data_IF_004874387991
#
_entry.id   IF_004874387991
#
_cell.length_a   1.000
_cell.length_b   1.000
_cell.length_c   1.000
_cell.angle_alpha   90.00
_cell.angle_beta   90.00
_cell.angle_gamma   90.00
#
_symmetry.space_group_name_H-M   'P 1'
#
loop_
_entity.id
_entity.type
_entity.pdbx_description
1 polymer ?
#
# COMPACT_ATOMS: atom_id res chain seq x y z
N UNK A 1 -1.88 7.72 -19.70
CA UNK A 1 -0.52 6.95 -20.21
C UNK A 1 -0.06 7.25 -21.29
N UNK A 2 1.26 7.65 -21.39
CA UNK A 2 2.19 8.76 -22.83
C UNK A 2 3.27 8.11 -22.61
N UNK A 3 3.68 7.84 -24.13
CA UNK A 3 5.41 8.23 -24.60
C UNK A 3 5.68 9.51 -25.13
N UNK A 4 6.47 9.77 -24.51
CA UNK A 4 6.45 11.50 -24.59
C UNK A 4 7.90 11.36 -25.82
N UNK A 5 8.46 10.72 -26.84
CA UNK A 5 9.54 10.42 -27.64
C UNK A 5 10.60 9.91 -27.12
N UNK A 6 10.59 9.53 -25.44
CA UNK A 6 11.93 8.76 -25.48
C UNK A 6 11.63 8.24 -24.18
N UNK A 7 10.45 8.01 -23.25
CA UNK A 7 9.81 7.05 -22.54
C UNK A 7 8.74 6.84 -22.43
N UNK A 8 8.06 6.09 -21.28
CA UNK A 8 6.45 5.53 -21.01
C UNK A 8 6.49 6.51 -19.82
N UNK A 9 5.35 7.28 -19.63
CA UNK A 9 4.70 7.93 -18.70
C UNK A 9 3.46 6.96 -17.96
N UNK A 10 2.73 6.96 -16.51
CA UNK A 10 1.88 6.49 -16.14
C UNK A 10 1.97 7.87 -15.19
N UNK A 11 0.79 8.45 -15.12
CA UNK A 11 0.20 9.21 -14.22
C UNK A 11 1.02 11.04 -14.29
N UNK A 12 0.80 11.64 -13.65
CA UNK A 12 -0.03 12.48 -12.29
C UNK A 12 -1.54 11.97 -13.04
N UNK A 13 -1.85 12.63 -13.87
CA UNK A 13 -3.33 12.65 -14.59
C UNK A 13 -4.07 11.47 -14.37
N UNK A 14 -4.88 11.74 -14.24
CA UNK A 14 -6.18 10.23 -13.93
C UNK A 14 -7.24 11.02 -14.83
N UNK A 15 -7.86 9.87 -15.69
CA UNK A 15 -8.98 10.15 -16.56
C UNK A 15 -10.17 10.00 -15.86
N UNK A 16 -10.29 9.59 -14.68
CA UNK A 16 -11.08 9.71 -13.80
C UNK A 16 -12.31 8.56 -14.26
N UNK A 17 -13.95 8.90 -13.58
CA UNK A 17 -14.57 7.52 -14.07
C UNK A 17 -15.53 8.17 -15.10
N UNK A 18 -15.19 9.10 -15.95
CA UNK A 18 -15.45 10.43 -16.94
C UNK A 18 -14.76 11.06 -17.42
N UNK A 19 -14.35 11.15 -18.77
CA UNK A 19 -14.57 9.99 -19.59
C UNK A 19 -14.05 8.71 -19.38
N UNK A 20 -13.20 8.40 -18.27
CA UNK A 20 -12.82 7.14 -18.14
C UNK A 20 -11.44 6.46 -18.81
N UNK A 21 -11.61 5.48 -18.91
CA UNK A 21 -10.51 4.91 -19.86
C UNK A 21 -10.90 4.53 -20.79
N UNK A 22 -10.42 3.83 -21.70
CA UNK A 22 -10.50 3.85 -23.08
C UNK A 22 -11.93 2.90 -23.53
N UNK A 23 -11.86 1.66 -22.85
CA UNK A 23 -12.56 1.06 -22.85
C UNK A 23 -14.00 0.57 -22.36
N UNK A 24 -14.05 1.48 -21.56
CA UNK A 24 -15.27 2.19 -21.20
C UNK A 24 -16.27 2.98 -21.91
N UNK A 25 -15.68 3.23 -23.59
CA UNK A 25 -16.79 3.18 -24.61
C UNK A 25 -17.04 4.99 -24.54
N UNK A 26 -16.48 5.96 -23.62
CA UNK A 26 -16.67 7.98 -23.57
C UNK A 26 -15.78 8.26 -24.49
N UNK A 27 -14.57 7.77 -25.06
CA UNK A 27 -13.62 8.37 -26.02
C UNK A 27 -12.40 9.14 -24.91
N UNK A 28 -12.56 7.88 -23.87
CA UNK A 28 -10.82 8.15 -22.73
C UNK A 28 -9.58 7.98 -23.35
N UNK A 29 -8.88 8.29 -23.02
CA UNK A 29 -7.42 7.86 -23.35
C UNK A 29 -7.31 6.37 -22.84
N UNK A 30 -5.76 6.15 -23.45
CA UNK A 30 -4.60 4.85 -22.61
C UNK A 30 -4.78 4.76 -21.40
N UNK A 31 -5.50 4.12 -20.40
CA UNK A 31 -5.26 3.99 -19.08
C UNK A 31 -4.28 2.54 -18.23
N UNK A 32 -4.42 2.62 -17.34
CA UNK A 32 -3.88 1.68 -16.37
C UNK A 32 -4.59 0.04 -16.39
N UNK A 33 -5.96 0.31 -16.96
CA UNK A 33 -7.16 -0.73 -17.12
C UNK A 33 -7.24 -1.00 -18.35
N UNK A 34 -7.00 -0.24 -19.39
CA UNK A 34 -6.39 -0.40 -20.55
C UNK A 34 -5.28 -1.63 -21.10
N UNK A 35 -4.44 -1.16 -20.11
CA UNK A 35 -3.47 -2.16 -19.98
C UNK A 35 -3.39 -3.25 -19.38
N UNK A 36 -4.30 -3.27 -18.50
CA UNK A 36 -5.10 -4.58 -17.60
C UNK A 36 -5.86 -5.26 -18.54
N UNK A 37 -6.64 -5.08 -19.31
CA UNK A 37 -7.40 -5.63 -20.53
C UNK A 37 -6.30 -5.64 -21.59
N UNK A 38 -5.48 -5.11 -22.20
CA UNK A 38 -4.71 -5.94 -23.22
C UNK A 38 -4.29 -7.10 -22.53
N UNK A 39 -3.51 -7.39 -21.65
CA UNK A 39 -2.77 -8.76 -21.16
C UNK A 39 -3.64 -9.45 -20.55
N UNK A 40 -4.72 -9.20 -20.76
CA UNK A 40 -5.77 -10.16 -19.83
C UNK A 40 -6.02 -10.71 -18.50
N UNK A 41 -5.20 -9.38 -17.72
CA UNK A 41 -5.68 -9.23 -16.22
C UNK A 41 -6.85 -9.18 -15.93
N UNK A 42 -7.32 -8.26 -16.64
CA UNK A 42 -9.02 -8.11 -17.29
C UNK A 42 -10.06 -8.41 -18.35
N UNK A 43 -11.00 -9.71 -17.58
CA UNK A 43 -11.89 -10.39 -18.45
C UNK A 43 -13.25 -9.67 -18.67
N UNK A 44 -13.40 -9.60 -20.09
CA UNK A 44 -14.50 -8.59 -20.59
C UNK A 44 -16.18 -9.40 -20.03
N UNK A 45 -15.80 -10.87 -19.83
CA UNK A 45 -17.20 -11.60 -19.15
C UNK A 45 -17.66 -11.69 -17.59
N UNK A 46 -16.20 -11.10 -16.94
CA UNK A 46 -15.82 -11.11 -15.57
C UNK A 46 -16.31 -9.59 -15.08
N UNK A 47 -16.83 -8.34 -16.17
CA UNK A 47 -16.65 -7.13 -15.70
C UNK A 47 -17.54 -6.55 -16.07
N UNK A 48 -18.62 -5.85 -15.04
CA UNK A 48 -19.89 -5.78 -15.49
C UNK A 48 -20.42 -5.10 -16.30
N UNK A 49 -21.39 -5.03 -17.50
CA UNK A 49 -21.90 -4.59 -18.78
C UNK A 49 -22.49 -3.10 -18.24
N UNK A 50 -21.71 -2.29 -17.59
CA UNK A 50 -22.26 -1.19 -17.45
C UNK A 50 -21.93 0.32 -18.23
N UNK A 51 -21.37 0.24 -19.71
CA UNK A 51 -20.70 1.12 -20.07
C UNK A 51 -21.36 1.01 -21.26
N UNK A 52 -20.93 2.32 -22.55
CA UNK A 52 -21.89 3.09 -23.50
C UNK A 52 -22.86 3.40 -23.38
N UNK A 53 -23.56 4.32 -24.30
CA UNK A 53 -24.33 5.31 -24.20
C UNK A 53 -25.86 5.04 -23.09
N UNK A 54 -26.13 4.24 -23.20
CA UNK A 54 -26.76 3.21 -22.69
C UNK A 54 -26.77 2.77 -21.19
N UNK A 55 -25.40 2.46 -20.34
CA UNK A 55 -24.89 1.57 -19.89
C UNK A 55 -25.09 0.58 -19.32
N UNK A 56 -25.34 -0.48 -20.54
CA UNK A 56 -25.25 -1.75 -20.82
C UNK A 56 -24.65 -2.72 -21.21
N UNK A 57 -23.25 -1.91 -21.81
CA UNK A 57 -22.69 -2.54 -22.49
C UNK A 57 -21.03 -3.02 -21.99
N UNK A 58 -20.56 -3.84 -22.23
CA UNK A 58 -19.35 -5.00 -21.71
C UNK A 58 -18.01 -3.70 -22.20
N UNK A 59 -16.86 -3.85 -21.49
CA UNK A 59 -15.82 -3.49 -21.92
C UNK A 59 -15.51 -3.86 -23.74
N UNK A 60 -15.25 -2.20 -24.43
CA UNK A 60 -14.34 -2.56 -25.47
C UNK A 60 -13.00 -2.87 -25.74
N UNK A 61 -12.75 -4.19 -26.42
CA UNK A 61 -11.41 -4.62 -25.99
C UNK A 61 -11.14 -4.25 -27.37
N UNK A 62 -11.42 -4.04 -28.35
CA UNK A 62 -11.27 -3.61 -29.91
C UNK A 62 -10.49 -2.13 -29.95
N UNK A 63 -11.02 -1.11 -29.20
CA UNK A 63 -10.46 0.36 -29.17
C UNK A 63 -9.04 -0.05 -28.15
N UNK A 64 -9.15 -0.70 -27.01
CA UNK A 64 -7.81 -1.29 -26.05
C UNK A 64 -7.00 -1.96 -27.46
N UNK A 65 -7.19 -2.84 -28.25
CA UNK A 65 -5.99 -3.44 -28.85
C UNK A 65 -5.84 -2.40 -30.17
N UNK A 66 -6.49 -1.51 -30.53
CA UNK A 66 -6.33 -0.67 -31.53
C UNK A 66 -5.32 0.72 -30.90
N UNK A 67 -5.86 1.29 -30.21
CA UNK A 67 -4.96 2.21 -29.32
C UNK A 67 -3.50 1.45 -29.17
N UNK A 68 -3.49 0.76 -28.69
CA UNK A 68 -1.99 -0.05 -28.30
C UNK A 68 -1.32 -0.29 -30.01
N UNK A 69 -1.94 -0.98 -30.39
CA UNK A 69 -1.13 -0.80 -31.85
C UNK A 69 -0.67 0.08 -32.63
N UNK A 70 -1.45 1.52 -32.60
CA UNK A 70 -0.83 3.20 -32.55
C UNK A 70 0.23 3.47 -31.60
N UNK A 71 0.16 2.99 -30.41
CA UNK A 71 1.26 3.59 -29.48
C UNK A 71 2.28 2.75 -29.86
N UNK A 72 2.61 1.17 -30.32
CA UNK A 72 3.15 0.64 -30.28
C UNK A 72 3.84 1.41 -31.85
N UNK A 73 3.06 1.45 -33.28
CA UNK A 73 3.54 2.00 -34.24
C UNK A 73 4.48 3.68 -34.05
N UNK A 74 3.43 4.27 -33.17
CA UNK A 74 4.42 5.20 -32.48
C UNK A 74 6.04 5.22 -32.39
N UNK A 75 6.24 4.43 -31.12
CA UNK A 75 7.35 4.17 -30.15
C UNK A 75 7.60 3.64 -31.44
N UNK A 76 7.54 2.83 -32.56
CA UNK A 76 8.38 2.33 -33.64
C UNK A 76 9.24 3.33 -34.23
N UNK A 77 8.52 4.46 -34.78
CA UNK A 77 9.34 5.89 -35.01
C UNK A 77 10.85 5.99 -34.29
N UNK A 78 10.85 5.99 -32.76
CA UNK A 78 11.60 6.36 -32.14
C UNK A 78 12.25 5.44 -31.59
N UNK A 79 12.64 4.49 -31.86
CA UNK A 79 12.86 2.84 -31.48
C UNK A 79 13.45 2.15 -32.66
N UNK A 80 14.67 0.88 -32.17
CA UNK A 80 15.00 0.57 -33.42
C UNK A 80 14.08 -0.65 -34.09
N UNK A 81 13.25 -0.90 -32.60
CA UNK A 81 12.20 -2.19 -32.87
C UNK A 81 11.35 -1.77 -32.40
N UNK A 82 10.11 -2.01 -33.05
CA UNK A 82 8.54 -1.99 -33.34
C UNK A 82 8.79 -3.01 -31.98
N UNK A 83 8.07 -2.64 -30.62
CA UNK A 83 7.53 -3.57 -29.75
C UNK A 83 6.10 -3.91 -30.14
N UNK A 84 6.07 -4.86 -29.53
CA UNK A 84 4.38 -5.66 -29.59
C UNK A 84 3.92 -5.29 -28.81
N UNK A 85 2.21 -4.70 -29.09
CA UNK A 85 1.48 -3.98 -28.27
C UNK A 85 1.25 -4.75 -26.69
N UNK A 86 1.53 -5.76 -26.54
CA UNK A 86 1.35 -6.65 -25.29
C UNK A 86 2.54 -5.92 -24.74
N UNK A 87 3.98 -6.01 -24.88
CA UNK A 87 4.83 -5.40 -23.99
C UNK A 87 4.80 -4.03 -23.83
N UNK A 88 4.17 -3.64 -24.91
CA UNK A 88 3.81 -2.03 -24.86
C UNK A 88 3.24 -1.68 -23.11
N UNK A 89 1.73 -2.61 -23.43
CA UNK A 89 0.79 -2.91 -22.13
C UNK A 89 1.87 -3.30 -20.99
N UNK A 90 2.20 -4.09 -21.08
CA UNK A 90 2.57 -5.03 -19.82
C UNK A 90 4.06 -3.54 -19.26
N UNK A 91 4.76 -3.06 -19.95
CA UNK A 91 5.34 -2.19 -19.42
C UNK A 91 4.87 -1.11 -18.89
N UNK A 92 4.22 -0.38 -19.46
CA UNK A 92 3.52 0.30 -18.61
C UNK A 92 2.55 -0.02 -17.33
N UNK A 93 1.84 -1.24 -16.97
CA UNK A 93 2.04 -1.71 -15.99
C UNK A 93 3.21 -1.84 -14.78
N UNK A 94 4.62 -2.06 -15.25
CA UNK A 94 5.40 -2.15 -14.67
C UNK A 94 5.71 -0.75 -14.13
N UNK A 95 5.70 0.16 -14.86
CA UNK A 95 5.81 1.74 -14.46
C UNK A 95 4.59 1.97 -13.36
N UNK A 96 3.53 1.29 -13.27
CA UNK A 96 2.18 1.59 -12.79
C UNK A 96 2.49 1.01 -11.19
N UNK A 97 3.27 -0.16 -11.27
CA UNK A 97 3.68 -1.05 -10.39
C UNK A 97 5.06 -0.28 -9.56
N UNK A 98 5.83 0.19 -10.03
CA UNK A 98 6.86 1.24 -9.54
C UNK A 98 6.63 2.50 -8.97
N UNK A 99 5.45 2.88 -9.35
CA UNK A 99 4.98 4.41 -8.57
C UNK A 99 4.42 3.75 -7.36
N UNK A 100 3.06 3.15 -7.79
CA UNK A 100 2.93 2.89 -6.36
C UNK A 100 3.19 1.61 -5.18
N UNK A 101 4.53 1.17 -5.26
CA UNK A 101 5.73 0.94 -4.51
C UNK A 101 6.47 2.04 -4.31
N UNK A 102 6.81 2.85 -4.52
CA UNK A 102 7.58 3.82 -4.27
C UNK A 102 6.79 4.78 -3.39
N UNK A 103 5.68 5.04 -3.11
CA UNK A 103 4.30 5.64 -2.89
C UNK A 103 4.46 4.82 -1.31
N UNK A 104 4.28 3.89 -1.15
CA UNK A 104 4.21 2.71 -0.02
C UNK A 104 5.09 2.65 0.77
N UNK A 105 6.57 2.57 0.18
CA UNK A 105 8.21 2.63 0.37
C UNK A 105 8.25 3.97 1.64
N UNK A 106 8.06 4.77 0.78
CA UNK A 106 8.10 6.40 1.17
C UNK A 106 7.26 6.69 2.63
N UNK A 107 5.96 6.18 2.50
CA UNK A 107 4.82 6.82 4.12
C UNK A 107 5.52 5.56 5.08
N UNK A 108 6.16 4.27 4.49
CA UNK A 108 6.53 2.97 5.42
C UNK A 108 7.40 3.53 5.97
N UNK A 109 9.28 4.50 5.46
CA UNK A 109 9.88 4.64 5.74
C UNK A 109 10.19 5.57 6.59
N UNK A 110 9.09 6.70 6.23
CA UNK A 110 8.72 7.44 6.88
C UNK A 110 8.56 7.62 8.17
N UNK A 111 7.77 6.37 8.80
CA UNK A 111 7.81 6.05 9.95
C UNK A 111 8.26 5.01 10.68
N UNK A 112 9.62 4.74 9.96
CA UNK A 112 10.47 3.43 10.90
C UNK A 112 9.99 2.15 10.39
N UNK A 113 9.13 1.95 9.65
CA UNK A 113 8.86 0.12 9.23
C UNK A 113 10.08 -0.83 7.95
N UNK A 114 9.76 -1.76 8.39
CA UNK A 114 10.99 -2.82 7.65
C UNK A 114 8.91 -3.57 6.87
N UNK A 115 9.07 -3.63 5.25
CA UNK A 115 7.94 -4.00 5.24
C UNK A 115 7.82 -5.04 4.65
N UNK A 116 9.27 -6.14 4.96
CA UNK A 116 9.42 -7.43 4.92
C UNK A 116 8.39 -8.58 5.27
N UNK A 117 8.65 -7.92 6.35
CA UNK A 117 7.81 -8.71 7.93
C UNK A 117 6.11 -8.64 8.09
N UNK A 118 5.71 -7.34 6.89
CA UNK A 118 4.81 -6.99 6.98
C UNK A 118 3.77 -7.82 5.94
N UNK A 119 2.24 -7.94 6.28
CA UNK A 119 1.58 -8.70 5.13
C UNK A 119 1.27 -7.50 4.35
N UNK A 120 0.60 -7.42 2.94
CA UNK A 120 -0.25 -6.57 2.22
C UNK A 120 -1.70 -6.42 2.01
N UNK A 121 -2.47 -5.34 2.71
CA UNK A 121 -3.23 -5.75 2.78
C UNK A 121 -4.05 -5.30 1.32
N UNK A 122 -4.69 -5.42 0.86
CA UNK A 122 -4.96 -5.23 -0.36
C UNK A 122 -6.44 -4.77 -0.81
N UNK A 123 -7.01 -3.73 -1.03
CA UNK A 123 -8.63 -3.57 -1.74
C UNK A 123 -8.95 -2.05 -2.82
N UNK A 124 -10.09 -2.30 -3.21
CA UNK A 124 -10.92 -1.52 -4.25
C UNK A 124 -10.61 -2.37 -5.00
N UNK A 125 -11.67 -1.96 -6.31
CA UNK A 125 -11.92 -3.14 -7.33
C UNK A 125 -11.12 -3.59 -8.57
N UNK A 126 -9.79 -2.79 -7.66
CA UNK A 126 -8.13 -2.69 -8.97
C UNK A 126 -7.13 -3.54 -7.83
N UNK A 127 -7.69 -3.77 -6.82
CA UNK A 127 -6.49 -3.69 -6.08
C UNK A 127 -5.39 -4.91 -6.54
N UNK A 128 -6.81 -6.14 -6.67
CA UNK A 128 -6.17 -7.42 -7.03
C UNK A 128 -5.45 -7.58 -8.43
N UNK A 129 -5.53 -6.49 -8.86
CA UNK A 129 -5.54 -6.99 -10.49
C UNK A 129 -3.46 -7.11 -10.81
N UNK A 130 -2.75 -6.12 -9.67
CA UNK A 130 -1.51 -5.83 -9.94
C UNK A 130 -0.95 -6.27 -8.55
N UNK A 131 -1.86 -7.27 -7.84
CA UNK A 131 -1.13 -7.20 -5.83
C UNK A 131 0.32 -8.04 -6.16
N UNK A 132 0.34 -8.85 -6.88
CA UNK A 132 1.67 -9.98 -6.76
C UNK A 132 2.71 -9.05 -7.19
N UNK A 133 2.44 -8.84 -7.82
CA UNK A 133 3.94 -7.81 -8.82
C UNK A 133 4.22 -6.12 -7.61
N UNK A 134 3.18 -5.68 -6.88
CA UNK A 134 3.45 -5.04 -5.54
C UNK A 134 4.34 -5.58 -5.24
N UNK A 135 3.55 -6.62 -4.68
CA UNK A 135 4.37 -6.93 -3.49
C UNK A 135 5.31 -7.98 -3.53
N UNK A 136 5.80 -8.07 -4.51
CA UNK A 136 7.07 -8.41 -4.94
C UNK A 136 8.23 -7.31 -5.05
N UNK A 137 7.77 -6.35 -5.28
CA UNK A 137 8.50 -5.23 -6.03
C UNK A 137 8.56 -4.41 -4.57
N UNK A 138 8.02 -4.69 -3.69
CA UNK A 138 7.80 -4.25 -1.67
C UNK A 138 8.52 -4.99 -1.47
N UNK A 139 9.04 -6.50 -1.97
CA UNK A 139 9.47 -7.52 -0.95
C UNK A 139 8.71 -8.07 0.04
N UNK A 140 7.58 -7.98 -0.27
CA UNK A 140 6.44 -8.50 1.04
C UNK A 140 5.89 -10.15 0.14
N UNK A 141 6.07 -11.05 1.16
CA UNK A 141 5.71 -12.29 0.11
C UNK A 141 4.08 -12.73 0.80
N UNK A 142 3.28 -11.99 1.86
CA UNK A 142 1.97 -12.14 2.39
C UNK A 142 1.08 -10.88 1.70
N UNK A 143 0.18 -11.78 1.23
CA UNK A 143 -0.99 -10.71 0.45
C UNK A 143 -2.51 -10.74 1.31
N UNK A 144 -3.08 -10.25 1.97
CA UNK A 144 -4.36 -10.30 3.02
C UNK A 144 -5.39 -9.57 1.54
N UNK A 145 -6.60 -10.64 1.36
CA UNK A 145 -7.63 -9.87 0.34
C UNK A 145 -9.25 -10.40 1.21
N UNK A 146 -9.55 -9.28 1.58
CA UNK A 146 -11.03 -9.57 2.04
C UNK A 146 -11.93 -9.87 1.01
N UNK A 147 -13.06 -10.51 1.70
CA UNK A 147 -13.99 -11.16 0.91
C UNK A 147 -14.82 -9.78 -0.06
N UNK A 148 -15.01 -8.43 0.59
CA UNK A 148 -15.27 -7.25 0.17
C UNK A 148 -14.39 -6.24 -0.13
N UNK A 149 -13.03 -6.70 -0.49
CA UNK A 149 -11.94 -5.76 -0.73
C UNK A 149 -12.54 -5.09 -1.76
N UNK A 150 -12.89 -5.12 -3.47
CA UNK A 150 -13.59 -4.48 -3.98
C UNK A 150 -14.65 -3.19 -3.24
N UNK A 151 -14.77 -3.05 -2.00
CA UNK A 151 -15.93 -2.33 -1.81
C UNK A 151 -15.74 -2.05 -0.12
N UNK A 152 -14.39 -2.30 0.05
CA UNK A 152 -13.75 -2.37 1.58
C UNK A 152 -13.80 -0.98 2.58
N UNK A 153 -14.00 -0.06 1.33
CA UNK A 153 -14.08 1.33 2.59
C UNK A 153 -15.96 1.47 2.50
N UNK A 154 -16.35 1.01 2.09
CA UNK A 154 -17.81 1.16 2.25
C UNK A 154 -18.09 0.50 3.27
N UNK A 155 -18.05 -1.03 3.28
CA UNK A 155 -18.00 -2.11 4.76
C UNK A 155 -17.28 -1.52 5.58
N UNK A 156 -15.99 -0.20 5.96
CA UNK A 156 -15.46 -0.32 7.21
C UNK A 156 -16.46 0.81 7.39
N UNK A 157 -16.50 1.90 7.02
CA UNK A 157 -17.35 3.44 6.93
C UNK A 157 -18.89 2.09 7.85
N UNK A 158 -19.34 1.47 7.58
CA UNK A 158 -20.67 0.51 7.91
C UNK A 158 -20.36 -0.47 9.76
N UNK A 159 -19.01 -0.54 9.82
CA UNK A 159 -18.44 -1.28 10.97
C UNK A 159 -17.77 -0.15 12.07
N UNK A 160 -17.67 1.44 11.37
CA UNK A 160 -16.78 2.09 12.13
C UNK A 160 -17.83 2.36 13.49
N UNK A 161 -17.09 2.34 14.22
CA UNK A 161 -17.42 2.73 15.84
C UNK A 161 -17.84 4.16 16.18
N UNK A 162 -18.74 4.74 16.77
CA UNK A 162 -19.01 6.21 17.51
C UNK A 162 -17.96 6.45 18.07
N UNK A 163 -17.05 7.71 17.25
CA UNK A 163 -16.32 8.04 18.34
C UNK A 163 -16.43 9.69 18.53
N UNK A 164 -15.88 9.81 19.53
CA UNK A 164 -16.26 11.36 20.17
C UNK A 164 -14.28 11.80 20.70
N UNK A 165 -13.92 12.76 20.35
CA UNK A 165 -12.75 13.15 20.90
C UNK A 165 -12.64 14.94 21.39
N UNK A 166 -12.07 14.92 22.17
CA UNK A 166 -11.87 16.21 22.82
C UNK A 166 -10.78 16.08 23.44
N UNK A 167 -9.66 17.78 23.09
CA UNK A 167 -8.58 17.63 23.53
C UNK A 167 -8.66 19.09 23.81
N UNK A 168 -7.39 19.07 24.97
CA UNK A 168 -6.68 20.60 25.23
C UNK A 168 -5.59 20.55 25.56
N UNK A 169 -5.00 21.94 24.89
CA UNK A 169 -3.83 22.23 25.60
C UNK A 169 -3.22 22.55 26.51
N UNK A 170 -2.06 22.20 27.39
CA UNK A 170 -1.46 22.19 28.51
C UNK A 170 -0.50 22.88 28.40
N UNK A 171 0.60 22.51 27.83
CA UNK A 171 1.85 23.03 27.50
C UNK A 171 2.50 23.44 29.15
N UNK A 172 2.67 22.45 29.48
CA UNK A 172 3.50 22.58 30.82
C UNK A 172 4.77 21.06 30.70
N UNK A 173 5.98 21.10 32.06
CA UNK A 173 6.71 20.16 32.23
C UNK A 173 5.75 18.97 32.42
N UNK A 174 6.71 18.00 31.96
CA UNK A 174 6.27 16.55 32.75
C UNK A 174 7.03 16.51 34.11
N UNK A 175 6.04 16.62 35.23
CA UNK A 175 5.99 16.26 36.75
C UNK A 175 5.55 15.73 37.59
N UNK A 176 5.52 14.99 38.46
CA UNK A 176 4.10 14.22 39.00
C UNK A 176 3.41 15.22 39.74
N UNK A 177 3.54 16.54 40.42
CA UNK A 177 2.80 17.43 40.47
C UNK A 177 1.64 17.78 39.05
N UNK A 178 2.40 18.18 37.79
CA UNK A 178 1.59 18.42 36.68
C UNK A 178 0.85 17.59 36.40
N UNK A 179 1.35 16.33 36.28
CA UNK A 179 0.86 14.31 35.99
C UNK A 179 -0.58 14.66 36.39
N UNK A 180 -0.56 15.10 38.27
CA UNK A 180 -1.75 14.61 39.42
C UNK A 180 -2.94 15.95 38.23
N UNK A 181 -2.38 17.29 38.35
CA UNK A 181 -3.39 17.84 38.01
C UNK A 181 -3.75 17.80 36.98
N UNK A 182 -3.84 17.06 35.87
CA UNK A 182 -4.19 16.56 34.14
C UNK A 182 -5.90 15.76 34.90
N UNK A 183 -5.61 14.84 36.33
CA UNK A 183 -6.47 14.59 36.33
C UNK A 183 -8.36 14.97 36.44
N UNK A 184 -8.29 16.38 36.91
CA UNK A 184 -9.08 17.23 36.86
C UNK A 184 -9.07 18.18 35.37
N UNK A 185 -8.40 17.94 34.52
CA UNK A 185 -8.24 18.41 32.99
C UNK A 185 -9.26 17.72 32.58
N UNK A 186 -8.70 15.89 32.88
CA UNK A 186 -9.23 15.05 32.00
C UNK A 186 -10.77 14.84 32.96
N UNK A 187 -11.33 14.93 33.92
CA UNK A 187 -12.25 15.07 34.26
C UNK A 187 -13.66 16.51 33.44
N UNK A 188 -13.03 17.58 32.93
CA UNK A 188 -13.56 18.42 32.42
C UNK A 188 -13.78 18.19 30.60
N UNK A 189 -12.93 17.32 30.14
CA UNK A 189 -12.95 16.69 28.83
C UNK A 189 -13.98 15.73 29.11
N UNK A 190 -14.27 14.91 30.10
CA UNK A 190 -15.01 13.83 29.83
C UNK A 190 -16.48 15.10 30.00
N UNK A 191 -16.61 15.76 31.34
CA UNK A 191 -18.14 16.24 31.29
C UNK A 191 -18.71 16.86 30.11
N UNK A 192 -17.67 17.45 29.45
CA UNK A 192 -17.93 18.52 28.01
C UNK A 192 -18.43 17.27 26.72
N UNK A 193 -17.94 15.82 26.69
CA UNK A 193 -17.89 15.14 26.03
C UNK A 193 -19.35 14.09 26.40
N UNK A 194 -19.58 14.13 27.87
CA UNK A 194 -20.98 13.38 27.77
C UNK A 194 -22.03 14.22 27.40
N UNK A 195 -21.94 15.59 27.59
CA UNK A 195 -22.87 16.76 26.99
C UNK A 195 -23.40 16.20 25.93
N UNK A 196 -21.78 16.47 25.11
CA UNK A 196 -22.24 17.21 23.29
C UNK A 196 -22.82 15.32 22.97
N UNK A 197 -22.80 14.22 23.72
CA UNK A 197 -23.29 12.72 23.40
C UNK A 197 -24.39 13.04 23.60
N UNK A 198 -24.76 12.84 24.96
CA UNK A 198 -26.43 13.28 25.23
C UNK A 198 -27.46 14.17 24.31
N UNK A 199 -26.71 14.95 23.86
CA UNK A 199 -27.00 16.06 22.62
C UNK A 199 -27.90 15.28 21.67
N UNK A 200 -26.56 14.87 21.25
CA UNK A 200 -26.20 14.17 19.94
C UNK A 200 -27.74 12.54 19.79
N UNK A 201 -27.26 12.07 21.34
CA UNK A 201 -28.51 10.19 20.96
C UNK A 201 -29.96 10.78 21.74
N UNK A 202 -30.41 12.36 22.43
CA UNK A 202 -31.69 12.51 22.00
C UNK A 202 -32.44 12.88 20.94
N UNK A 203 -31.56 13.39 19.73
CA UNK A 203 -31.94 14.41 18.48
C UNK A 203 -32.14 12.74 17.39
N UNK A 204 -31.27 11.98 17.89
CA UNK A 204 -31.80 10.52 16.32
C UNK A 204 -31.84 9.70 17.21
N UNK A 205 -33.45 9.22 17.20
CA UNK A 205 -34.42 8.37 18.15
C UNK A 205 -34.35 6.65 17.49
N UNK A 206 -32.82 5.98 17.38
CA UNK A 206 -31.96 4.76 16.99
C UNK A 206 -31.30 4.88 17.85
N UNK A 207 -30.99 4.97 19.06
CA UNK A 207 -30.38 4.39 20.17
C UNK A 207 -31.18 2.99 20.63
N UNK A 208 -30.88 1.71 19.92
CA UNK A 208 -30.76 0.76 20.08
C UNK A 208 -29.98 -0.19 19.21
N UNK A 209 -28.98 -0.47 19.24
CA UNK A 209 -27.95 -2.00 18.60
C UNK A 209 -26.82 -2.31 19.34
N UNK A 210 -26.29 -1.90 20.70
CA UNK A 210 -25.13 -1.69 21.25
C UNK A 210 -25.30 -2.76 22.79
N UNK A 211 -25.23 -3.77 22.84
CA UNK A 211 -25.06 -4.16 24.83
C UNK A 211 -24.26 -3.40 25.55
N UNK A 212 -22.86 -2.89 25.31
CA UNK A 212 -21.91 -2.62 25.39
C UNK A 212 -21.86 -1.46 26.27
N UNK A 213 -21.60 -1.49 27.48
CA UNK A 213 -20.73 0.16 27.86
C UNK A 213 -19.60 0.74 26.76
N UNK A 214 -20.07 2.04 26.91
CA UNK A 214 -18.82 2.57 26.65
C UNK A 214 -16.97 2.47 26.91
N UNK A 215 -16.80 2.88 25.99
CA UNK A 215 -14.96 2.81 26.88
C UNK A 215 -14.62 4.39 26.31
N UNK A 216 -13.85 4.82 27.30
CA UNK A 216 -12.80 6.08 27.58
C UNK A 216 -11.20 5.81 27.33
N UNK A 217 -11.33 6.35 26.73
CA UNK A 217 -9.31 6.28 26.51
C UNK A 217 -8.86 7.54 26.57
N UNK A 218 -8.27 7.58 27.45
CA UNK A 218 -7.42 8.58 27.46
C UNK A 218 -6.00 8.91 27.35
N UNK A 219 -5.40 10.02 26.74
CA UNK A 219 -3.70 10.07 25.67
C UNK A 219 -3.29 11.37 26.14
N UNK A 220 -1.84 10.88 26.14
CA UNK A 220 -0.81 12.53 26.91
C UNK A 220 0.37 12.85 25.09
N UNK A 221 -0.06 14.02 24.95
CA UNK A 221 0.65 14.03 24.38
C UNK A 221 2.24 15.04 25.11
N UNK A 222 2.98 14.16 24.69
CA UNK A 222 4.67 14.46 24.91
C UNK A 222 5.75 14.95 24.25
N UNK A 223 6.62 15.96 24.65
CA UNK A 223 7.28 16.26 23.64
C UNK A 223 8.74 16.80 24.48
N UNK A 224 9.75 17.00 24.06
CA UNK A 224 11.03 17.45 24.32
C UNK A 224 11.11 18.64 24.49
N UNK A 225 11.05 19.46 25.33
CA UNK A 225 11.48 20.93 25.60
C UNK A 225 11.98 21.41 24.80
N UNK A 226 11.18 22.81 24.57
CA UNK A 226 12.13 23.56 23.00
C UNK A 226 11.48 22.73 21.91
N UNK A 227 10.56 22.01 21.85
CA UNK A 227 10.76 21.58 20.29
C UNK A 227 9.21 21.52 19.91
N UNK A 228 8.33 21.59 18.97
CA UNK A 228 7.45 21.42 18.59
C UNK A 228 6.76 20.01 18.18
N UNK A 229 7.30 19.19 17.98
CA UNK A 229 6.77 17.57 17.53
C UNK A 229 6.86 16.93 18.87
N UNK A 230 5.38 16.69 19.20
CA UNK A 230 4.85 15.59 19.82
C UNK A 230 4.38 14.13 19.65
N UNK A 231 4.55 13.39 20.82
CA UNK A 231 3.98 11.78 20.63
C UNK A 231 3.14 11.21 21.32
N UNK A 232 1.81 10.71 21.08
CA UNK A 232 0.88 10.90 21.80
C UNK A 232 0.76 9.37 22.29
N UNK A 233 0.62 9.57 23.41
CA UNK A 233 0.74 8.20 24.56
C UNK A 233 -0.58 7.78 25.12
N UNK A 234 -0.35 6.60 25.72
CA UNK A 234 -1.81 6.26 26.57
C UNK A 234 -1.38 6.50 27.78
N UNK A 235 -2.79 7.23 28.29
CA UNK A 235 -2.18 8.17 29.56
C UNK A 235 -2.34 7.06 30.99
N UNK A 236 -1.26 6.82 31.44
CA UNK A 236 -0.47 6.07 32.75
C UNK A 236 -0.09 7.05 33.81
N UNK A 237 -0.95 7.15 35.29
CA UNK A 237 -0.15 7.90 36.43
C UNK A 237 1.47 7.40 36.62
N UNK A 238 2.02 6.66 36.03
CA UNK A 238 3.66 6.10 36.34
C UNK A 238 4.12 7.17 35.65
N UNK A 239 4.59 8.32 35.80
CA UNK A 239 5.95 8.75 35.25
C UNK A 239 7.18 8.27 34.29
N UNK A 240 7.25 7.09 35.29
CA UNK A 240 9.07 6.42 34.78
C UNK A 240 8.34 5.62 33.29
N UNK A 241 7.39 4.85 33.78
CA UNK A 241 6.40 4.46 32.59
C UNK A 241 5.96 5.24 31.07
N UNK A 242 5.18 6.37 31.54
CA UNK A 242 5.59 7.61 30.68
C UNK A 242 6.64 8.07 29.79
N UNK A 243 8.00 8.49 30.79
CA UNK A 243 9.02 8.18 29.91
C UNK A 243 9.90 7.31 28.86
N UNK A 244 9.36 5.85 29.58
CA UNK A 244 9.62 4.78 28.74
C UNK A 244 9.14 4.66 27.59
N UNK A 245 7.66 5.00 27.48
CA UNK A 245 7.06 4.88 26.60
C UNK A 245 7.02 6.07 25.36
N UNK A 246 7.50 6.87 25.70
CA UNK A 246 8.15 8.41 24.85
C UNK A 246 9.15 7.85 24.24
N UNK A 247 10.18 7.55 25.29
CA UNK A 247 11.33 6.97 24.81
C UNK A 247 11.43 5.82 23.41
N UNK A 248 10.81 5.28 23.80
CA UNK A 248 10.62 3.39 22.65
C UNK A 248 9.86 4.12 21.67
N UNK A 249 8.70 4.85 21.82
CA UNK A 249 8.00 5.34 20.17
C UNK A 249 9.29 6.71 19.70
N UNK A 250 9.78 7.17 20.32
CA UNK A 250 10.85 8.22 20.10
C UNK A 250 12.38 7.67 19.07
N UNK A 251 12.54 6.32 19.74
CA UNK A 251 13.45 5.80 19.50
C UNK A 251 13.05 4.98 18.19
N UNK A 252 12.09 4.01 18.02
CA UNK A 252 11.58 3.61 16.93
C UNK A 252 11.08 4.90 15.81
N UNK A 253 11.07 6.19 15.88
CA UNK A 253 10.30 6.63 15.25
C UNK A 253 11.34 7.61 14.55
N UNK A 254 12.35 7.95 15.39
CA UNK A 254 13.07 9.03 14.91
C UNK A 254 14.84 8.31 14.84
N UNK A 255 15.12 6.95 15.17
CA UNK A 255 16.03 6.54 15.92
C UNK A 255 17.06 7.09 16.47
N UNK A 256 16.40 7.95 17.50
CA UNK A 256 17.49 8.49 19.07
C UNK A 256 16.41 8.98 20.01
N UNK A 257 17.17 9.04 21.14
CA UNK A 257 16.65 9.44 22.06
C UNK A 257 17.15 10.66 22.74
N UNK A 258 16.82 11.83 22.67
CA UNK A 258 17.50 13.03 23.77
C UNK A 258 17.55 12.57 25.08
N UNK A 259 18.75 12.49 26.01
CA UNK A 259 19.40 11.94 27.19
C UNK A 259 19.55 13.47 27.99
N UNK A 260 18.61 13.58 28.46
CA UNK A 260 18.96 14.14 29.83
C UNK A 260 17.97 16.28 29.24
N UNK A 261 17.16 16.13 28.02
CA UNK A 261 16.31 16.61 28.17
C UNK A 261 15.10 16.73 28.75
N UNK A 262 14.20 17.66 29.12
CA UNK A 262 13.44 17.55 30.29
C UNK A 262 12.14 17.22 29.37
N UNK A 263 10.90 16.43 29.21
CA UNK A 263 9.46 16.39 28.51
C UNK A 263 8.66 17.19 29.01
N UNK A 264 7.86 18.04 28.27
CA UNK A 264 6.38 18.85 28.49
C UNK A 264 5.69 17.94 27.81
N UNK A 265 4.66 18.41 28.53
CA UNK A 265 3.25 17.90 28.03
C UNK A 265 2.24 18.55 27.01
N UNK A 266 2.46 18.48 25.95
CA UNK A 266 1.72 19.26 25.11
C UNK A 266 0.15 20.00 24.87
N UNK A 267 -0.71 18.52 25.12
CA UNK A 267 -1.62 18.79 25.25
C UNK A 267 -2.08 16.85 25.86
N UNK A 268 -3.48 17.22 26.13
CA UNK A 268 -4.18 15.38 26.38
C UNK A 268 -5.51 15.46 25.83
N UNK A 269 -5.73 14.45 25.63
CA UNK A 269 -7.01 13.89 24.87
C UNK A 269 -7.95 13.10 25.32
N UNK A 270 -8.78 12.95 24.91
CA UNK A 270 -9.81 12.30 25.32
C UNK A 270 -10.78 11.52 24.63
N UNK A 271 -10.96 10.22 24.40
CA UNK A 271 -11.76 9.61 23.14
C UNK A 271 -12.78 8.81 23.75
N UNK A 272 -14.20 9.06 23.54
CA UNK A 272 -15.41 8.35 24.31
C UNK A 272 -15.45 7.07 23.14
N UNK A 273 -15.36 5.79 23.06
CA UNK A 273 -15.37 5.01 21.78
C UNK A 273 -17.30 4.08 22.50
N UNK A 274 -18.05 4.69 21.55
CA UNK A 274 -19.85 3.47 21.50
C UNK A 274 -18.95 2.23 21.32
N UNK A 275 -19.18 1.25 21.33
CA UNK A 275 -18.53 -0.20 20.47
C UNK A 275 -19.66 -0.87 19.52
N UNK A 276 -19.30 -0.61 18.67
CA UNK A 276 -20.33 -1.49 17.59
C UNK A 276 -20.18 -3.18 18.20
N UNK A 277 -21.50 -3.83 17.87
CA UNK A 277 -22.16 -4.89 17.79
C UNK A 277 -21.89 -5.41 16.74
N UNK A 278 -20.68 -5.62 16.21
CA UNK A 278 -20.33 -6.23 14.87
C UNK A 278 -21.08 -7.39 14.04
N UNK A 279 -21.80 -7.61 12.96
CA UNK A 279 -21.96 -8.77 12.64
C UNK A 279 -21.11 -9.92 12.32
N UNK A 280 -21.57 -10.84 12.28
CA UNK A 280 -20.77 -11.90 11.64
C UNK A 280 -20.25 -11.59 10.89
N UNK A 281 -18.77 -12.17 10.31
CA UNK A 281 -18.06 -11.71 8.94
C UNK A 281 -19.02 -12.89 8.33
N UNK A 282 -19.31 -12.84 7.00
CA UNK A 282 -20.20 -13.90 5.75
C UNK A 282 -19.06 -15.20 5.60
N UNK A 283 -19.48 -16.31 5.91
CA UNK A 283 -18.82 -17.40 5.71
C UNK A 283 -19.69 -17.83 4.55
N UNK A 284 -18.68 -18.10 3.39
CA UNK A 284 -18.87 -18.61 2.24
C UNK A 284 -19.23 -19.95 2.88
N UNK A 285 -20.34 -20.59 2.19
CA UNK A 285 -20.73 -21.82 2.79
C UNK A 285 -19.52 -22.39 2.53
N UNK A 286 -19.09 -24.03 3.16
CA UNK A 286 -17.78 -25.01 2.96
C UNK A 286 -18.03 -25.54 1.63
N UNK A 287 -17.63 -24.77 0.86
CA UNK A 287 -17.51 -25.92 -0.34
C UNK A 287 -16.54 -27.16 -0.74
N UNK A 288 -17.28 -28.72 -0.14
CA UNK A 288 -16.49 -29.50 -0.04
C UNK A 288 -15.75 -29.88 -1.26
N UNK A 289 -15.97 -29.96 -2.13
CA UNK A 289 -15.29 -30.45 -3.23
C UNK A 289 -14.33 -29.14 -4.15
N UNK A 290 -13.02 -29.30 -4.30
CA UNK A 290 -12.25 -28.48 -5.27
C UNK A 290 -13.08 -27.96 -5.83
N UNK A 291 -12.94 -26.28 -6.62
CA UNK A 291 -13.36 -25.37 -7.05
C UNK A 291 -12.76 -26.18 -8.83
N UNK A 292 -13.63 -26.20 -9.67
CA UNK A 292 -13.04 -26.14 -10.89
C UNK A 292 -12.67 -24.76 -11.65
N UNK A 293 -11.29 -25.05 -12.84
CA UNK A 293 -12.06 -23.77 -13.57
C UNK A 293 -13.04 -23.69 -14.57
N UNK A 294 -13.94 -22.76 -14.37
CA UNK A 294 -14.53 -21.94 -15.20
C UNK A 294 -14.25 -22.09 -16.75
N UNK A 295 -13.25 -21.79 -17.35
CA UNK A 295 -12.52 -21.60 -18.30
C UNK A 295 -11.45 -21.34 -18.65
N UNK A 296 -10.67 -21.30 -19.16
CA UNK A 296 -9.26 -20.82 -19.65
C UNK A 296 -9.37 -19.52 -20.43
N UNK A 297 -8.67 -18.53 -20.07
CA UNK A 297 -8.18 -17.23 -20.87
C UNK A 297 -6.98 -16.88 -21.09
N UNK A 298 -6.35 -16.43 -22.09
CA UNK A 298 -4.89 -15.47 -22.31
C UNK A 298 -4.62 -14.67 -21.20
N UNK A 299 -3.27 -14.91 -21.02
CA UNK A 299 -3.19 -13.73 -20.11
C UNK A 299 -1.80 -13.88 -21.01
N UNK A 300 -1.00 -12.70 -20.56
CA UNK A 300 0.54 -12.23 -21.35
C UNK A 300 0.99 -11.76 -19.91
N UNK A 301 2.11 -12.25 -19.67
CA UNK A 301 2.68 -12.14 -18.32
C UNK A 301 4.09 -12.61 -18.97
N UNK A 302 5.45 -12.30 -18.26
CA UNK A 302 7.06 -12.49 -18.28
C UNK A 302 7.09 -12.93 -19.48
N UNK A 303 6.67 -11.66 -20.36
CA UNK A 303 7.27 -11.88 -22.02
C UNK A 303 6.10 -12.92 -22.19
N UNK A 304 5.53 -13.43 -22.70
CA UNK A 304 4.95 -14.58 -23.29
C UNK A 304 3.33 -14.85 -22.72
N UNK A 305 2.74 -15.38 -23.65
CA UNK A 305 1.25 -15.51 -23.70
C UNK A 305 1.08 -16.97 -22.71
N UNK A 306 0.43 -17.20 -21.41
CA UNK A 306 0.06 -18.16 -21.05
C UNK A 306 -1.28 -18.40 -20.62
N UNK A 307 -2.04 -19.96 -20.68
CA UNK A 307 -3.27 -20.22 -20.31
C UNK A 307 -3.32 -19.79 -18.67
N UNK A 308 -4.13 -19.10 -18.48
CA UNK A 308 -5.37 -18.52 -17.37
C UNK A 308 -6.01 -19.66 -16.81
N UNK A 309 -6.29 -20.16 -16.25
CA UNK A 309 -7.79 -20.34 -15.47
C UNK A 309 -8.65 -20.25 -14.78
N UNK A 310 -10.00 -19.54 -14.83
CA UNK A 310 -10.61 -18.71 -14.08
C UNK A 310 -11.32 -19.31 -13.02
N UNK A 311 -11.23 -19.43 -11.88
CA UNK A 311 -12.08 -19.92 -10.91
C UNK A 311 -12.93 -18.55 -10.21
N UNK A 312 -14.38 -19.09 -9.89
CA UNK A 312 -15.28 -18.18 -8.86
C UNK A 312 -14.78 -18.03 -7.52
N UNK A 313 -14.87 -16.76 -6.88
CA UNK A 313 -13.71 -17.16 -5.33
C UNK A 313 -15.47 -17.77 -4.71
N UNK A 314 -16.49 -17.71 -4.78
CA UNK A 314 -17.28 -18.52 -4.24
C UNK A 314 -17.42 -19.97 -4.31
N UNK A 315 -16.95 -20.42 -5.01
CA UNK A 315 -16.80 -22.27 -5.20
C UNK A 315 -15.51 -22.13 -4.74
N UNK A 316 -14.86 -21.94 -4.29
CA UNK A 316 -13.21 -22.16 -4.21
C UNK A 316 -13.62 -23.03 -2.58
N UNK A 317 -12.97 -23.97 -2.27
CA UNK A 317 -12.93 -25.10 -1.16
C UNK A 317 -12.04 -24.80 -0.66
N UNK A 318 -12.17 -25.02 0.94
CA UNK A 318 -10.96 -25.21 2.36
C UNK A 318 -10.24 -25.33 1.82
N UNK A 319 -8.94 -25.08 1.89
CA UNK A 319 -7.36 -25.39 1.80
C UNK A 319 -7.21 -26.29 0.33
N UNK A 320 -8.27 -25.62 -0.81
CA UNK A 320 -7.57 -25.68 -2.28
C UNK A 320 -6.88 -24.71 -2.45
N UNK A 321 -5.50 -24.97 -2.98
CA UNK A 321 -4.20 -24.29 -3.19
C UNK A 321 -4.47 -24.19 -5.14
N UNK A 322 -4.57 -22.55 -5.34
CA UNK A 322 -4.81 -22.06 -6.14
C UNK A 322 -3.61 -21.22 -6.80
N UNK A 323 -2.38 -21.83 -7.56
CA UNK A 323 -1.17 -22.01 -7.98
C UNK A 323 -1.42 -20.90 -9.29
N UNK A 324 -0.44 -20.39 -9.18
CA UNK A 324 -0.35 -18.97 -10.35
C UNK A 324 0.09 -19.83 -11.52
N UNK A 325 0.05 -19.18 -13.36
CA UNK A 325 -1.23 -18.04 -13.51
C UNK A 325 -2.41 -18.45 -13.36
N UNK A 326 -2.96 -17.74 -12.69
CA UNK A 326 -4.75 -17.71 -12.48
C UNK A 326 -5.53 -16.58 -11.83
N UNK A 327 -6.59 -16.47 -12.20
CA UNK A 327 -7.76 -15.38 -12.04
C UNK A 327 -8.73 -15.84 -11.38
N UNK A 328 -8.91 -15.44 -9.83
CA UNK A 328 -10.15 -15.08 -8.98
C UNK A 328 -11.14 -14.09 -9.55
N UNK A 329 -12.33 -14.62 -10.08
CA UNK A 329 -12.99 -13.70 -10.46
C UNK A 329 -14.05 -13.47 -9.14
N UNK A 330 -14.34 -12.21 -8.50
CA UNK A 330 -15.24 -11.96 -7.40
C UNK A 330 -16.53 -10.94 -8.07
N UNK A 331 -17.20 -10.72 -7.33
CA UNK A 331 -18.59 -9.84 -7.45
C UNK A 331 -18.51 -8.74 -7.82
N UNK A 332 -17.18 -8.21 -6.78
CA UNK A 332 -16.48 -7.07 -6.27
C UNK A 332 -15.21 -6.65 -7.46
N UNK A 333 -14.61 -7.32 -7.95
CA UNK A 333 -13.20 -7.02 -8.55
C UNK A 333 -12.92 -8.40 -8.81
N UNK A 334 -11.52 -8.13 -9.48
CA UNK A 334 -10.82 -9.29 -9.83
C UNK A 334 -9.20 -9.42 -9.59
N UNK A 335 -9.28 -10.60 -8.84
CA UNK A 335 -7.91 -11.05 -8.43
C UNK A 335 -6.82 -12.05 -9.47
N UNK A 336 -5.59 -11.72 -9.93
CA UNK A 336 -4.67 -12.06 -10.30
C UNK A 336 -3.67 -12.58 -9.47
N UNK A 337 -3.50 -14.22 -9.78
CA UNK A 337 -2.64 -15.14 -9.05
C UNK A 337 -1.55 -14.83 -10.17
N UNK A 338 -0.12 -14.35 -9.85
CA UNK A 338 0.75 -14.24 -10.92
C UNK A 338 1.73 -15.43 -10.68
N UNK A 339 2.60 -15.53 -11.86
CA UNK A 339 3.68 -16.59 -11.81
C UNK A 339 4.35 -16.70 -10.47
N UNK A 340 4.69 -18.21 -9.85
CA UNK A 340 5.24 -17.72 -8.86
C UNK A 340 4.43 -17.66 -7.64
N UNK A 341 3.35 -16.89 -7.50
CA UNK A 341 2.35 -17.34 -6.52
C UNK A 341 1.21 -18.61 -6.12
N UNK A 342 0.78 -18.00 -4.94
CA UNK A 342 -0.34 -19.31 -4.69
C UNK A 342 -1.72 -18.37 -3.91
N UNK A 343 -2.75 -19.11 -4.22
CA UNK A 343 -3.68 -18.64 -3.28
C UNK A 343 -4.67 -19.48 -2.86
N UNK A 344 -4.99 -19.36 -1.41
CA UNK A 344 -5.74 -19.83 -0.41
C UNK A 344 -6.92 -19.33 0.37
N UNK A 345 -7.76 -19.65 0.59
CA UNK A 345 -8.71 -19.06 1.73
C UNK A 345 -8.16 -19.54 3.05
N UNK A 346 -8.55 -18.19 4.05
CA UNK A 346 -8.39 -18.28 5.00
C UNK A 346 -7.77 -19.64 6.22
N UNK A 347 -7.65 -19.76 6.69
CA UNK A 347 -7.27 -20.57 8.20
C UNK A 347 -8.13 -19.83 9.31
N UNK A 348 -9.65 -20.89 9.91
CA UNK A 348 -9.83 -20.72 11.04
C UNK A 348 -9.34 -21.25 11.81
N UNK A 349 -9.74 -20.60 13.25
CA UNK A 349 -9.28 -20.26 14.34
C UNK A 349 -10.09 -21.56 15.02
N UNK A 350 -9.65 -22.06 15.96
CA UNK A 350 -10.52 -23.79 16.66
C UNK A 350 -11.32 -22.67 17.35
N UNK A 351 -12.44 -22.46 17.08
CA UNK A 351 -14.06 -22.44 17.41
C UNK A 351 -14.52 -20.87 16.94
N UNK A 352 -13.89 -20.66 15.59
CA UNK A 352 -13.89 -19.37 14.94
C UNK A 352 -15.28 -20.00 13.36
N UNK A 353 -15.80 -19.16 13.26
CA UNK A 353 -16.43 -19.22 11.70
C UNK A 353 -15.25 -19.46 10.99
N UNK A 354 -15.13 -20.39 9.60
CA UNK A 354 -14.36 -20.67 8.39
C UNK A 354 -14.40 -19.22 8.16
N UNK A 355 -13.23 -18.35 7.70
CA UNK A 355 -12.42 -17.38 7.29
C UNK A 355 -12.55 -17.27 5.84
N UNK A 356 -13.47 -15.94 5.26
CA UNK A 356 -13.26 -15.93 4.11
C UNK A 356 -12.62 -15.15 3.43
N UNK A 357 -11.77 -14.62 4.26
CA UNK A 357 -10.43 -13.78 3.22
C UNK A 357 -9.77 -14.43 2.37
N UNK A 358 -8.76 -14.59 1.24
CA UNK A 358 -8.14 -14.86 0.73
C UNK A 358 -6.64 -14.29 0.93
N UNK A 359 -5.79 -15.56 1.10
CA UNK A 359 -4.15 -14.75 1.27
C UNK A 359 -3.67 -15.36 0.21
N UNK A 360 -2.73 -14.55 -0.68
CA UNK A 360 -1.58 -15.11 -1.20
C UNK A 360 -0.42 -15.25 -1.28
N UNK A 361 0.35 -15.93 -1.36
CA UNK A 361 1.20 -16.36 -0.72
C UNK A 361 2.39 -16.51 -1.78
N UNK A 362 3.91 -16.21 -1.91
CA UNK A 362 4.66 -15.70 -2.59
C UNK A 362 5.37 -18.36 -2.50
N UNK A 363 5.58 -18.27 -3.40
CA UNK A 363 6.11 -19.69 -3.52
C UNK A 363 7.90 -19.42 -3.45
N UNK A 364 8.04 -19.54 -2.20
CA UNK A 364 9.27 -19.33 -2.02
C UNK A 364 10.25 -21.30 -2.27
N UNK A 365 10.90 -21.60 -3.28
CA UNK A 365 11.61 -22.86 -3.63
C UNK A 365 12.61 -23.07 -2.63
N UNK A 366 12.35 -24.41 -1.52
CA UNK A 366 13.33 -24.24 -0.87
C UNK A 366 14.83 -24.89 -1.05
N UNK A 367 15.31 -24.26 -2.12
CA UNK A 367 16.84 -24.58 -2.65
C UNK A 367 17.63 -23.26 -2.77
N UNK A 368 17.76 -23.12 -0.95
CA UNK A 368 18.57 -22.19 -0.47
C UNK A 368 18.98 -23.22 0.68
N UNK A 369 19.73 -24.07 0.98
CA UNK A 369 20.29 -24.51 1.90
C UNK A 369 20.92 -23.87 2.80
N UNK A 370 20.72 -23.77 4.25
CA UNK A 370 22.04 -23.07 5.16
C UNK A 370 23.41 -22.99 4.56
N UNK A 371 24.02 -21.92 4.63
CA UNK A 371 25.31 -21.90 4.58
C UNK A 371 25.93 -22.41 5.94
N UNK A 372 26.17 -23.68 6.31
CA UNK A 372 27.06 -23.85 7.30
C UNK A 372 28.51 -23.08 7.10
N UNK A 373 29.07 -23.19 8.91
CA UNK A 373 29.82 -22.38 9.25
C UNK A 373 31.48 -23.24 8.18
N UNK A 374 31.69 -21.79 7.66
CA UNK A 374 33.10 -21.91 7.40
C UNK A 374 33.89 -21.23 7.41
N UNK A 375 34.35 -20.51 9.04
CA UNK A 375 35.37 -19.87 9.16
C UNK A 375 36.55 -20.03 8.15
N UNK A 376 36.78 -18.20 7.22
CA UNK A 376 37.81 -18.32 6.64
C UNK A 376 37.96 -16.73 6.06
N UNK A 377 38.73 -15.68 6.41
CA UNK A 377 38.92 -14.37 5.88
C UNK A 377 39.75 -14.66 4.89
N UNK A 378 38.74 -14.21 3.51
CA UNK A 378 39.19 -13.81 2.66
C UNK A 378 38.16 -12.43 2.09
N UNK A 379 38.58 -11.74 1.76
CA UNK A 379 38.13 -10.23 1.20
C UNK A 379 37.05 -10.66 0.11
N UNK A 380 35.33 -10.31 0.70
CA UNK A 380 34.16 -10.49 0.27
C UNK A 380 34.41 -9.17 -1.16
N UNK A 381 34.88 -10.15 -2.24
CA UNK A 381 34.90 -9.74 -3.80
C UNK A 381 33.09 -9.96 -3.95
N UNK A 382 32.32 -9.12 -4.29
CA UNK A 382 31.11 -9.15 -4.71
C UNK A 382 31.21 -9.44 -6.09
N UNK A 383 31.21 -10.67 -6.64
CA UNK A 383 31.03 -11.36 -7.60
C UNK A 383 29.50 -11.02 -8.35
N UNK A 384 29.05 -10.30 -8.57
CA UNK A 384 27.98 -10.19 -9.68
C UNK A 384 27.65 -11.33 -10.32
N UNK A 385 26.82 -12.20 -10.46
CA UNK A 385 26.95 -12.75 -11.30
C UNK A 385 26.21 -12.36 -12.89
N UNK A 386 27.10 -12.04 -13.84
CA UNK A 386 26.57 -11.11 -14.50
C UNK A 386 26.46 -11.98 -16.08
N UNK A 387 25.96 -12.96 -15.83
CA UNK A 387 25.84 -14.39 -17.03
C UNK A 387 24.09 -14.47 -17.34
N UNK A 388 23.50 -13.43 -17.09
CA UNK A 388 22.01 -13.26 -17.28
C UNK A 388 21.19 -12.03 -17.79
N UNK A 389 22.51 -11.42 -18.34
CA UNK A 389 22.52 -10.00 -19.29
C UNK A 389 23.31 -10.52 -20.12
N UNK A 390 22.40 -10.61 -21.28
CA UNK A 390 23.01 -10.33 -22.74
C UNK A 390 23.58 -8.86 -22.94
N UNK A 391 25.17 -8.86 -23.40
CA UNK A 391 25.66 -7.89 -23.14
C UNK A 391 24.93 -7.09 -24.75
N UNK A 392 24.08 -6.52 -24.56
CA UNK A 392 23.58 -5.49 -26.09
C UNK A 392 24.62 -4.79 -25.80
N UNK A 393 25.54 -4.79 -26.76
CA UNK A 393 26.72 -3.89 -27.82
C UNK A 393 25.36 -3.03 -28.43
N UNK A 394 25.12 -2.32 -27.55
CA UNK A 394 24.43 -1.41 -28.86
C UNK A 394 23.77 0.20 -27.76
N UNK A 395 24.17 1.53 -27.86
CA UNK A 395 23.72 2.64 -27.38
C UNK A 395 22.29 2.81 -26.97
N UNK A 396 21.72 1.87 -27.00
CA UNK A 396 19.78 1.70 -27.17
C UNK A 396 19.74 1.20 -25.96
N UNK A 397 18.87 2.64 -24.95
CA UNK A 397 18.30 2.82 -23.62
C UNK A 397 16.82 2.17 -23.56
N UNK A 398 16.74 1.21 -23.48
CA UNK A 398 15.02 0.28 -23.22
C UNK A 398 14.57 1.55 -22.43
N UNK A 399 13.27 2.21 -23.49
CA UNK A 399 12.02 3.45 -22.47
C UNK A 399 11.16 2.65 -21.37
N UNK A 400 11.18 1.66 -20.95
CA UNK A 400 10.75 1.21 -19.77
C UNK A 400 11.81 1.30 -18.72
N UNK A 401 13.25 0.50 -19.31
CA UNK A 401 14.25 0.73 -18.37
C UNK A 401 14.52 2.13 -17.65
N UNK A 402 14.48 2.43 -18.76
CA UNK A 402 14.94 4.27 -18.48
C UNK A 402 13.76 4.94 -17.28
N UNK A 403 12.55 4.87 -17.46
CA UNK A 403 11.92 5.26 -16.74
C UNK A 403 11.98 4.29 -14.62
N UNK A 404 12.16 3.30 -15.09
CA UNK A 404 12.17 2.03 -14.00
C UNK A 404 13.38 2.93 -13.48
N UNK A 405 14.42 3.21 -14.24
CA UNK A 405 15.46 3.24 -12.93
C UNK A 405 15.51 4.57 -12.74
N UNK A 406 15.20 5.64 -13.54
CA UNK A 406 14.85 7.09 -12.97
C UNK A 406 13.99 7.27 -11.89
N UNK A 407 12.78 6.27 -11.43
CA UNK A 407 12.49 6.46 -10.64
C UNK A 407 12.63 5.99 -9.44
N UNK A 408 13.29 4.60 -9.64
CA UNK A 408 14.69 3.99 -8.76
C UNK A 408 15.72 4.95 -7.82
N UNK A 409 16.26 5.90 -8.88
CA UNK A 409 17.58 6.58 -8.50
C UNK A 409 16.52 7.70 -7.58
N UNK A 410 15.58 8.64 -7.67
CA UNK A 410 15.04 9.56 -7.40
C UNK A 410 14.49 8.81 -5.89
N UNK A 411 14.12 7.58 -5.79
CA UNK A 411 13.46 6.97 -4.74
C UNK A 411 14.64 7.13 -4.04
N UNK A 412 15.81 6.55 -4.39
CA UNK A 412 16.72 6.68 -3.66
C UNK A 412 17.68 7.94 -3.24
N UNK A 413 17.22 8.90 -3.07
CA UNK A 413 17.52 9.89 -2.77
C UNK A 413 16.71 10.86 -2.49
N UNK A 414 15.21 10.28 -2.76
CA UNK A 414 14.08 10.84 -1.28
C UNK A 414 14.65 9.59 -0.25
N UNK A 415 14.62 8.64 -0.26
CA UNK A 415 15.00 7.76 0.90
C UNK A 415 16.33 8.25 1.45
N UNK A 416 17.18 8.29 0.97
CA UNK A 416 18.08 9.41 2.33
C UNK A 416 18.28 10.69 2.57
N UNK A 417 17.28 11.51 2.13
CA UNK A 417 17.11 12.52 2.83
C UNK A 417 15.53 12.51 3.96
N UNK A 418 15.09 10.90 3.99
CA UNK A 418 13.86 10.79 4.76
C UNK A 418 15.03 10.06 6.45
N UNK A 419 16.04 9.34 5.59
CA UNK A 419 16.99 9.17 6.54
C UNK A 419 17.64 10.03 7.59
N UNK A 420 18.14 10.89 6.60
CA UNK A 420 19.05 12.20 7.22
C UNK A 420 18.14 13.04 7.93
N UNK A 421 16.85 13.15 6.84
CA UNK A 421 15.74 13.93 8.15
C UNK A 421 15.30 13.38 9.90
N UNK A 422 15.23 11.99 9.60
CA UNK A 422 14.91 11.54 10.47
C UNK A 422 15.65 10.83 11.52
N UNK A 423 17.08 10.80 11.42
CA UNK A 423 18.43 10.78 12.19
C UNK A 423 18.86 12.41 12.41
N UNK A 424 19.06 13.23 12.03
CA UNK A 424 19.64 14.24 12.20
C UNK A 424 19.01 15.08 13.82
N UNK A 425 19.99 15.46 14.20
CA UNK A 425 19.68 16.33 15.72
C UNK A 425 19.43 17.34 15.32
N UNK A 426 19.92 18.09 14.51
CA UNK A 426 19.74 19.91 13.42
C UNK A 426 18.30 20.10 13.33
N UNK A 427 17.50 21.24 13.93
CA UNK A 427 16.52 21.71 13.87
C UNK A 427 16.47 22.29 12.16
N UNK A 428 17.93 22.70 11.40
CA UNK A 428 17.88 23.28 10.60
C UNK A 428 17.48 22.12 9.21
N UNK A 429 18.52 21.02 10.01
CA UNK A 429 18.43 19.39 8.68
C UNK A 429 16.67 19.44 8.62
N UNK A 430 16.25 19.14 10.30
CA UNK A 430 15.08 18.35 10.63
C UNK A 430 14.08 19.23 10.02
N UNK A 431 13.54 20.66 10.38
CA UNK A 431 12.07 21.30 9.99
C UNK A 431 12.53 22.29 9.39
N UNK A 432 13.90 22.60 8.71
CA UNK A 432 13.66 23.73 7.36
C UNK A 432 14.33 22.69 6.21
N UNK A 433 14.26 21.51 6.40
CA UNK A 433 15.07 20.86 5.30
C UNK A 433 16.38 21.27 4.86
N UNK A 434 17.40 21.88 5.34
CA UNK A 434 18.66 22.39 4.46
C UNK A 434 19.35 21.57 4.25
N UNK A 435 19.51 20.89 3.54
CA UNK A 435 19.75 19.55 2.82
C UNK A 435 19.55 19.12 1.84
N UNK A 436 20.47 18.11 0.84
CA UNK A 436 20.64 18.06 -0.58
C UNK A 436 21.15 16.13 -0.36
N UNK A 437 20.38 15.63 -1.03
CA UNK A 437 20.73 14.50 -1.20
C UNK A 437 20.66 14.03 -2.67
N UNK A 438 22.02 13.81 -3.32
CA UNK A 438 22.54 13.49 -4.63
C UNK A 438 23.27 12.26 -5.21
N UNK A 439 23.12 12.15 -5.80
CA UNK A 439 23.52 10.40 -6.66
C UNK A 439 24.63 10.98 -7.43
N UNK A 440 25.86 10.44 -7.73
CA UNK A 440 26.81 10.69 -9.20
C UNK A 440 27.01 9.22 -9.22
N UNK A 441 27.64 9.28 -10.60
CA UNK A 441 28.11 8.21 -11.17
C UNK A 441 29.57 8.01 -11.34
N UNK A 442 30.46 6.99 -11.93
CA UNK A 442 31.58 6.35 -11.49
C UNK A 442 32.68 7.42 -11.79
N UNK A 443 31.86 8.78 -12.93
CA UNK A 443 33.14 9.34 -13.10
C UNK A 443 32.37 11.24 -12.27
N UNK A 444 32.06 10.79 -10.97
CA UNK A 444 31.55 11.99 -10.67
C UNK A 444 30.66 12.95 -10.89
N UNK A 445 29.81 12.51 -12.05
CA UNK A 445 29.06 13.34 -12.73
C UNK A 445 27.76 13.34 -11.94
N UNK A 446 26.70 14.50 -11.99
CA UNK A 446 25.32 14.61 -11.03
C UNK A 446 24.55 13.58 -12.02
N UNK A 447 23.98 12.70 -11.45
CA UNK A 447 22.72 12.14 -12.45
C UNK A 447 21.68 12.55 -11.73
N UNK A 448 21.21 12.20 -10.27
CA UNK A 448 20.38 12.88 -9.61
C UNK A 448 20.37 13.87 -8.44
N UNK A 449 19.34 14.90 -8.08
CA UNK A 449 19.38 15.38 -6.71
C UNK A 449 18.24 15.86 -6.51
N UNK A 450 17.79 15.93 -4.99
CA UNK A 450 16.69 15.94 -4.97
C UNK A 450 16.85 17.74 -4.20
N UNK A 451 16.17 18.63 -4.36
CA UNK A 451 16.32 19.91 -4.69
C UNK A 451 16.24 20.16 -2.74
N UNK A 452 16.64 21.02 -2.28
CA UNK A 452 16.85 21.87 -1.03
C UNK A 452 15.14 22.52 -1.00
N UNK A 453 14.08 22.16 0.10
CA UNK A 453 13.30 22.92 -0.01
C UNK A 453 13.53 24.45 0.80
N UNK A 454 14.01 24.80 -0.12
CA UNK A 454 14.33 26.61 -0.13
C UNK A 454 12.80 26.90 -0.10
N UNK A 455 11.74 26.92 0.56
CA UNK A 455 10.63 28.02 1.26
C UNK A 455 11.39 29.32 1.07
N UNK A 456 11.52 30.18 -0.43
CA UNK A 456 11.19 31.38 -0.07
C UNK A 456 10.16 32.34 0.38
#
# INVERSE_FOLDING_TARGET
>A
MHFDGQRYQVGPDSAGANPGPACYRRGGPLTVTDANVMVGRVQKSYFPPVFGPEGNQPLDIDIVQEKFIDLANQIARFTATKPIPEEVADGFLAIAVENMANAIKKISLQRGYDLENYTLCCFGGAGGQLVCRLADRLGISNVFLHPYSGVLSAYGMGLAEQRALRAMTIEQPLTADNLESLFTNYQTLETQLAETFISSHNSNNKAENTSKSPEIRRQIDLKYQGTDTSLSLDFCQDLTSLIAQFTDQHQQRYGFSQTGTPLAIAAISLEYIQPLDLPLEPCLASVVKPAQALEIVDFYGDRQWHAMPVYQRQQLAPHQVITGPAMIAEETGTIVVDLGWQAQLGQASPGEPQPCHLVLEKIVNQTKAAPDSINNKEELEVKVNTDSYETISGNQVDPVRLEIFKNLYQFIAEEMGIVLQNTASSVNIKERLDFSCAIFDAHGDLVLMRPTFLSI
#
